data_IF_516858379836
#
_entry.id   IF_516858379836
#
_cell.length_a   1.000
_cell.length_b   1.000
_cell.length_c   1.000
_cell.angle_alpha   90.00
_cell.angle_beta   90.00
_cell.angle_gamma   90.00
#
_symmetry.space_group_name_H-M   'P 1'
#
loop_
_entity.id
_entity.type
_entity.pdbx_description
1 polymer ?
#
# COMPACT_ATOMS: atom_id res chain seq x y z
N UNK A 1 3.39 -7.31 -1.80
CA UNK A 1 4.26 -8.31 -1.21
C UNK A 1 5.23 -8.63 -2.40
N UNK A 2 6.54 -8.75 -1.90
CA UNK A 2 7.58 -8.96 -3.30
C UNK A 2 8.00 -10.03 -2.56
N UNK A 3 7.65 -11.25 -4.35
CA UNK A 3 7.78 -13.07 -3.81
C UNK A 3 8.92 -12.76 -5.43
N UNK A 4 9.91 -13.72 -5.11
CA UNK A 4 10.89 -13.99 -6.23
C UNK A 4 11.12 -15.98 -5.90
N UNK A 5 10.85 -16.10 -7.35
CA UNK A 5 10.82 -17.82 -7.44
C UNK A 5 12.26 -17.96 -8.15
N UNK A 6 13.32 -18.72 -7.72
CA UNK A 6 15.04 -18.94 -8.43
C UNK A 6 14.79 -20.60 -8.62
N UNK A 7 15.50 -20.74 -9.54
CA UNK A 7 15.81 -22.10 -10.16
C UNK A 7 15.71 -22.11 -11.52
N UNK A 8 15.72 -23.62 -12.31
CA UNK A 8 15.73 -23.54 -13.50
C UNK A 8 13.86 -23.06 -13.99
N UNK A 9 13.91 -21.93 -15.17
CA UNK A 9 12.79 -21.25 -15.43
C UNK A 9 11.48 -22.30 -15.98
N UNK A 10 12.01 -23.37 -16.59
CA UNK A 10 10.72 -23.69 -17.11
C UNK A 10 10.15 -24.70 -15.79
N UNK A 11 10.54 -25.39 -14.64
CA UNK A 11 10.24 -25.65 -13.23
C UNK A 11 9.76 -24.52 -12.66
N UNK A 12 10.60 -23.56 -12.54
CA UNK A 12 10.21 -22.46 -11.91
C UNK A 12 8.42 -22.23 -12.16
N UNK A 13 8.00 -22.22 -13.87
CA UNK A 13 6.89 -21.42 -14.44
C UNK A 13 5.73 -22.08 -13.73
N UNK A 14 5.43 -23.45 -13.79
CA UNK A 14 4.70 -24.02 -13.39
C UNK A 14 4.02 -23.53 -11.94
N UNK A 15 5.11 -23.50 -10.88
CA UNK A 15 4.90 -22.97 -9.66
C UNK A 15 4.54 -21.50 -9.49
N UNK A 16 5.04 -20.35 -10.48
CA UNK A 16 5.04 -19.51 -10.38
C UNK A 16 3.27 -19.11 -10.72
N UNK A 17 2.85 -19.67 -12.02
CA UNK A 17 1.54 -19.52 -12.64
C UNK A 17 0.45 -20.15 -11.51
N UNK A 18 0.40 -21.09 -10.78
CA UNK A 18 -0.16 -21.46 -9.76
C UNK A 18 -0.59 -20.75 -8.38
N UNK A 19 0.73 -19.86 -7.74
CA UNK A 19 0.85 -19.16 -7.03
C UNK A 19 0.03 -17.47 -7.06
N UNK A 20 0.40 -17.33 -8.83
CA UNK A 20 -0.12 -16.29 -9.21
C UNK A 20 -1.84 -16.39 -9.19
N UNK A 21 -2.01 -17.80 -9.21
CA UNK A 21 -3.42 -17.67 -9.68
C UNK A 21 -4.35 -17.94 -8.22
N UNK A 22 -3.49 -18.49 -7.09
CA UNK A 22 -4.69 -18.41 -6.14
C UNK A 22 -4.51 -17.41 -5.15
N UNK A 23 -3.08 -16.69 -5.22
CA UNK A 23 -2.75 -16.01 -4.39
C UNK A 23 -3.32 -13.93 -4.98
N UNK A 24 -3.53 -14.23 -6.00
CA UNK A 24 -3.36 -12.72 -6.90
C UNK A 24 -2.09 -12.02 -6.45
N UNK A 25 -1.23 -12.68 -6.82
CA UNK A 25 0.12 -12.05 -6.02
C UNK A 25 1.57 -12.11 -7.37
N UNK A 26 1.77 -11.42 -8.05
CA UNK A 26 2.87 -11.52 -9.11
C UNK A 26 3.75 -12.11 -8.37
N UNK A 27 4.78 -12.79 -9.33
CA UNK A 27 5.83 -13.17 -8.85
C UNK A 27 7.17 -12.85 -9.88
N UNK A 28 8.36 -12.56 -9.62
CA UNK A 28 9.14 -12.59 -10.25
C UNK A 28 10.37 -14.06 -10.34
N UNK A 29 10.10 -14.37 -11.43
CA UNK A 29 11.55 -15.54 -11.93
C UNK A 29 12.78 -15.27 -12.21
N UNK A 30 13.72 -15.58 -11.44
CA UNK A 30 15.44 -15.84 -11.90
C UNK A 30 16.09 -17.20 -11.80
N UNK A 31 16.94 -17.36 -12.88
CA UNK A 31 18.02 -18.30 -12.82
C UNK A 31 18.74 -18.73 -11.70
N UNK A 32 18.89 -19.48 -11.18
CA UNK A 32 20.54 -19.98 -10.53
C UNK A 32 21.48 -19.49 -11.42
N UNK A 33 21.94 -18.72 -11.44
CA UNK A 33 23.30 -18.22 -11.70
C UNK A 33 24.40 -17.39 -10.54
N UNK A 34 25.74 -17.62 -11.10
CA UNK A 34 26.60 -17.01 -10.52
C UNK A 34 26.37 -15.73 -9.48
N UNK A 35 25.66 -14.63 -10.30
CA UNK A 35 25.46 -13.31 -9.57
C UNK A 35 24.26 -13.49 -9.07
N UNK A 36 23.60 -14.40 -9.06
CA UNK A 36 22.06 -14.02 -8.22
C UNK A 36 21.99 -13.58 -7.00
N UNK A 37 22.58 -13.38 -5.76
CA UNK A 37 23.12 -12.59 -5.01
C UNK A 37 23.00 -11.32 -5.21
N UNK A 38 23.14 -10.60 -6.09
CA UNK A 38 23.45 -9.30 -6.75
C UNK A 38 21.82 -8.57 -7.16
N UNK A 39 21.60 -9.78 -8.06
CA UNK A 39 20.41 -9.25 -8.19
C UNK A 39 19.54 -9.41 -7.44
N UNK A 40 19.46 -10.33 -6.20
CA UNK A 40 18.25 -10.55 -5.54
C UNK A 40 18.46 -9.03 -4.76
N UNK A 41 19.40 -8.98 -4.46
CA UNK A 41 19.89 -7.62 -3.57
C UNK A 41 19.39 -6.49 -3.81
N UNK A 42 19.35 -6.17 -5.32
CA UNK A 42 18.25 -5.31 -5.96
C UNK A 42 16.95 -4.50 -5.38
N UNK A 43 16.55 -5.81 -4.95
CA UNK A 43 15.53 -5.20 -4.28
C UNK A 43 15.19 -6.09 -3.18
N UNK A 44 14.16 -5.57 -2.20
CA UNK A 44 13.58 -6.53 -0.80
C UNK A 44 12.68 -7.21 -1.03
N UNK A 45 12.68 -8.42 -0.91
CA UNK A 45 11.95 -9.65 -0.93
C UNK A 45 11.62 -10.04 0.05
N UNK A 46 9.82 -10.35 0.33
CA UNK A 46 9.36 -11.11 1.64
C UNK A 46 9.19 -12.18 1.40
N UNK A 47 9.26 -12.90 0.32
CA UNK A 47 8.85 -14.23 0.32
C UNK A 47 10.10 -14.55 -0.77
N UNK A 48 11.05 -15.86 -1.02
CA UNK A 48 11.96 -16.30 -1.91
C UNK A 48 11.71 -17.76 -1.85
N UNK A 49 11.49 -18.35 -3.06
CA UNK A 49 11.36 -19.42 -3.22
C UNK A 49 12.57 -20.20 -3.91
N UNK A 50 13.52 -20.77 -3.68
CA UNK A 50 14.24 -21.70 -4.01
C UNK A 50 14.09 -23.14 -4.49
N UNK A 51 14.35 -23.14 -6.21
CA UNK A 51 14.11 -24.31 -6.53
C UNK A 51 15.61 -24.62 -7.24
N UNK A 52 16.07 -26.26 -6.56
CA UNK A 52 17.42 -26.26 -6.69
C UNK A 52 17.78 -28.22 -6.56
N UNK A 53 18.41 -28.58 -7.90
CA UNK A 53 18.98 -29.86 -7.44
C UNK A 53 20.20 -29.84 -6.91
N UNK A 54 20.82 -31.15 -6.65
CA UNK A 54 21.75 -32.03 -5.76
C UNK A 54 23.24 -30.89 -6.18
N UNK A 55 23.36 -30.35 -7.37
CA UNK A 55 24.93 -29.72 -7.62
C UNK A 55 24.98 -28.64 -7.19
N UNK A 56 24.03 -27.87 -6.95
CA UNK A 56 23.68 -26.35 -6.74
C UNK A 56 23.30 -26.18 -5.63
N UNK A 57 23.04 -26.93 -5.04
CA UNK A 57 22.47 -27.13 -3.19
C UNK A 57 23.24 -26.21 -2.22
N UNK A 58 24.50 -26.23 -2.29
CA UNK A 58 26.21 -25.86 -1.57
C UNK A 58 25.93 -24.69 -1.92
N UNK A 59 25.56 -24.07 -3.36
CA UNK A 59 25.07 -22.66 -3.80
C UNK A 59 24.32 -21.69 -3.10
N UNK A 60 23.28 -22.38 -3.69
CA UNK A 60 21.74 -22.22 -3.01
C UNK A 60 21.92 -21.61 -1.23
N UNK A 61 22.62 -22.28 -0.42
CA UNK A 61 22.89 -22.68 0.76
C UNK A 61 23.33 -21.04 1.75
N UNK A 62 24.66 -21.14 0.30
CA UNK A 62 25.40 -19.82 0.68
C UNK A 62 24.77 -18.58 0.02
N UNK A 63 23.96 -18.51 -0.60
CA UNK A 63 23.32 -17.06 -1.38
C UNK A 63 22.07 -17.25 -0.31
N UNK A 64 21.67 -17.80 0.08
CA UNK A 64 20.25 -17.47 1.01
C UNK A 64 21.12 -17.49 2.42
N UNK A 65 22.05 -17.44 2.91
CA UNK A 65 22.66 -16.81 3.74
C UNK A 65 23.13 -15.42 3.66
N UNK A 66 23.93 -14.93 2.68
CA UNK A 66 24.17 -13.91 2.21
C UNK A 66 22.67 -12.53 2.11
N UNK A 67 21.84 -13.57 1.69
CA UNK A 67 20.63 -13.05 1.62
C UNK A 67 19.86 -12.62 2.74
N UNK A 68 20.41 -13.37 3.90
CA UNK A 68 19.58 -13.25 5.25
C UNK A 68 20.18 -12.01 5.85
N UNK A 69 21.52 -12.66 5.91
CA UNK A 69 22.38 -11.40 6.26
C UNK A 69 21.70 -9.96 5.93
N UNK A 70 21.41 -9.50 4.80
CA UNK A 70 21.14 -8.19 4.18
C UNK A 70 19.34 -7.80 4.29
N UNK A 71 18.75 -9.06 4.89
CA UNK A 71 17.16 -9.17 4.74
C UNK A 71 16.81 -10.09 5.87
N UNK A 72 17.16 -10.23 7.32
CA UNK A 72 16.90 -10.97 8.28
C UNK A 72 15.49 -11.41 7.62
N UNK A 73 14.69 -10.50 7.80
CA UNK A 73 12.85 -10.50 7.45
C UNK A 73 12.19 -11.22 6.98
N UNK A 74 13.46 -11.78 5.60
CA UNK A 74 12.83 -12.55 4.25
C UNK A 74 12.61 -13.88 4.39
N UNK A 75 11.35 -14.17 4.52
CA UNK A 75 11.00 -15.62 4.26
C UNK A 75 11.38 -16.35 2.92
N UNK A 76 12.03 -17.54 3.61
CA UNK A 76 12.70 -18.31 2.57
C UNK A 76 12.55 -20.14 2.26
N UNK A 77 12.17 -20.43 1.13
CA UNK A 77 11.42 -21.61 1.01
C UNK A 77 12.52 -22.33 -0.15
N UNK A 78 13.57 -23.48 0.35
CA UNK A 78 13.78 -23.93 0.06
C UNK A 78 13.41 -25.81 -0.56
N UNK A 79 13.46 -25.77 -2.02
CA UNK A 79 12.82 -26.79 -2.32
C UNK A 79 14.30 -27.37 -3.09
N UNK A 80 14.24 -28.95 -2.83
CA UNK A 80 15.45 -30.13 -3.27
C UNK A 80 14.72 -31.67 -3.42
N UNK A 81 15.16 -32.24 -4.33
CA UNK A 81 15.06 -33.64 -4.56
C UNK A 81 15.81 -34.44 -3.52
N UNK A 82 16.96 -33.78 -2.74
CA UNK A 82 17.83 -34.57 -1.97
C UNK A 82 17.04 -34.76 -0.81
N UNK A 83 17.39 -36.09 0.08
CA UNK A 83 16.72 -36.16 1.56
C UNK A 83 17.96 -36.48 2.36
N UNK A 84 18.96 -36.32 1.98
CA UNK A 84 20.30 -36.05 2.81
C UNK A 84 19.91 -35.13 4.04
N UNK A 85 19.96 -35.43 5.50
CA UNK A 85 19.61 -34.67 6.55
C UNK A 85 20.76 -33.90 6.98
N UNK A 86 21.99 -34.08 6.88
CA UNK A 86 22.71 -33.10 7.47
C UNK A 86 22.52 -31.36 6.27
N UNK A 87 22.06 -32.31 5.50
CA UNK A 87 22.26 -30.46 4.32
C UNK A 87 20.69 -30.30 4.68
N UNK A 88 19.67 -31.26 5.19
CA UNK A 88 18.60 -30.17 5.19
C UNK A 88 18.77 -29.25 6.84
N UNK A 89 19.66 -29.76 7.95
CA UNK A 89 20.15 -29.36 8.72
C UNK A 89 20.59 -28.15 8.26
N UNK A 90 21.82 -28.29 7.69
CA UNK A 90 22.61 -26.85 7.29
C UNK A 90 22.06 -25.81 6.53
N UNK A 91 21.14 -26.47 6.01
CA UNK A 91 19.81 -25.45 5.17
C UNK A 91 18.80 -24.45 6.19
N UNK A 92 18.58 -25.58 7.12
CA UNK A 92 17.82 -24.62 8.23
C UNK A 92 18.42 -23.87 9.37
N UNK A 93 19.59 -24.37 9.30
CA UNK A 93 20.67 -23.43 10.39
C UNK A 93 21.04 -22.19 9.57
N UNK A 94 21.21 -21.68 8.39
CA UNK A 94 21.36 -20.64 7.39
C UNK A 94 20.27 -19.88 7.20
N UNK A 95 18.80 -20.24 8.25
CA UNK A 95 17.69 -19.32 8.37
C UNK A 95 16.64 -19.69 7.24
N UNK A 96 16.62 -20.62 6.19
CA UNK A 96 15.62 -21.32 5.61
C UNK A 96 14.30 -21.60 6.97
N UNK A 97 13.19 -20.64 6.26
CA UNK A 97 12.15 -21.14 7.14
C UNK A 97 11.41 -22.50 6.90
N UNK A 98 11.44 -22.57 5.44
CA UNK A 98 10.91 -24.23 4.62
C UNK A 98 12.15 -25.24 4.34
N UNK A 99 12.21 -25.84 4.46
CA UNK A 99 13.16 -26.95 3.84
C UNK A 99 11.93 -27.84 2.91
N UNK A 100 11.88 -28.05 1.54
CA UNK A 100 10.73 -28.84 1.05
C UNK A 100 11.07 -30.00 -0.02
N UNK A 101 10.65 -31.23 0.52
CA UNK A 101 11.31 -32.68 -0.60
C UNK A 101 10.63 -32.73 -1.78
N UNK A 102 11.12 -32.96 -2.83
CA UNK A 102 10.88 -33.11 -4.58
C UNK A 102 10.90 -34.42 -4.38
N UNK A 103 10.15 -35.58 -4.94
CA UNK A 103 8.87 -34.60 -5.60
C UNK A 103 7.56 -34.68 -4.34
N UNK A 104 6.92 -33.77 -4.45
CA UNK A 104 6.12 -33.32 -3.90
C UNK A 104 4.67 -32.84 -4.50
N UNK A 105 3.16 -33.46 -3.68
CA UNK A 105 2.06 -33.47 -4.27
C UNK A 105 2.10 -31.67 -4.37
N UNK A 106 1.91 -31.29 -6.13
CA UNK A 106 1.45 -30.15 -6.21
C UNK A 106 0.34 -28.99 -5.01
N UNK A 107 -0.87 -29.86 -4.48
CA UNK A 107 -1.26 -29.10 -3.45
C UNK A 107 -0.72 -29.30 -1.98
N UNK A 108 0.49 -29.72 -1.27
CA UNK A 108 1.13 -29.90 -0.51
C UNK A 108 2.03 -28.31 -0.43
N UNK A 109 2.49 -28.06 -1.87
CA UNK A 109 3.52 -27.42 -2.08
C UNK A 109 2.55 -26.01 -1.89
N UNK A 110 1.22 -25.73 -2.99
CA UNK A 110 0.37 -24.64 -2.49
C UNK A 110 -0.18 -24.66 -0.91
N UNK A 111 -0.37 -25.68 -0.40
CA UNK A 111 -0.74 -25.54 1.14
C UNK A 111 0.17 -24.66 1.85
N UNK A 112 1.25 -25.47 1.67
CA UNK A 112 2.42 -24.97 2.23
C UNK A 112 2.65 -22.70 2.19
N UNK A 113 2.27 -22.64 0.76
CA UNK A 113 3.07 -21.45 0.29
C UNK A 113 1.76 -20.69 0.86
N UNK A 114 0.56 -20.81 0.59
CA UNK A 114 -0.28 -20.08 1.04
C UNK A 114 -0.29 -20.07 2.53
N UNK A 115 -0.41 -20.56 3.54
CA UNK A 115 0.39 -20.39 5.01
C UNK A 115 1.34 -19.72 5.08
N UNK A 116 2.78 -19.77 4.34
CA UNK A 116 3.71 -18.58 4.53
C UNK A 116 3.08 -17.67 4.26
N UNK A 117 2.79 -17.40 3.41
CA UNK A 117 2.20 -15.99 2.52
C UNK A 117 1.36 -15.33 3.49
N UNK A 118 0.48 -15.87 4.23
CA UNK A 118 -0.32 -15.19 5.18
C UNK A 118 0.66 -15.24 6.62
N UNK A 119 1.28 -16.03 7.24
CA UNK A 119 2.02 -15.68 7.98
C UNK A 119 3.21 -14.25 8.19
N UNK A 120 3.45 -14.68 6.42
CA UNK A 120 4.47 -13.02 5.96
C UNK A 120 3.73 -11.83 6.68
N UNK A 121 2.30 -12.30 6.09
CA UNK A 121 1.25 -10.74 5.94
C UNK A 121 1.10 -10.31 7.14
N UNK A 122 1.06 -11.64 8.24
CA UNK A 122 0.71 -10.88 9.26
C UNK A 122 2.06 -10.28 10.08
N UNK A 123 2.98 -11.02 9.74
CA UNK A 123 4.65 -10.33 10.09
C UNK A 123 4.79 -9.37 9.69
N UNK A 124 4.58 -8.64 8.25
CA UNK A 124 4.57 -7.26 7.88
C UNK A 124 3.70 -6.99 7.74
N UNK A 125 2.61 -6.66 9.16
CA UNK A 125 1.29 -6.17 9.30
C UNK A 125 0.93 -5.31 8.38
N UNK A 126 0.55 -6.20 7.43
CA UNK A 126 0.11 -5.31 5.95
C UNK A 126 -1.40 -4.42 6.77
N UNK A 127 -1.71 -3.13 6.06
CA UNK A 127 -2.61 -2.56 6.95
C UNK A 127 -3.88 -2.34 6.08
N UNK A 128 -5.03 -1.88 6.17
CA UNK A 128 -5.51 -1.61 5.97
C UNK A 128 -5.65 -0.22 5.64
N UNK A 129 -5.68 0.28 4.70
CA UNK A 129 -5.72 1.88 4.83
C UNK A 129 -7.29 2.83 4.50
N UNK A 130 -7.84 3.34 5.19
CA UNK A 130 -9.07 4.08 4.39
C UNK A 130 -8.57 5.37 4.31
N UNK A 131 -8.75 6.17 3.75
CA UNK A 131 -8.87 7.54 3.35
C UNK A 131 -10.44 7.90 3.28
N UNK A 132 -10.54 9.22 3.37
CA UNK A 132 -12.17 9.66 3.70
C UNK A 132 -11.93 11.22 3.22
N UNK A 133 -12.63 11.64 1.74
CA UNK A 133 -12.88 12.47 1.38
C UNK A 133 -14.47 12.99 1.38
N UNK A 134 -14.47 13.99 1.27
CA UNK A 134 -15.80 14.94 0.90
C UNK A 134 -16.31 14.73 -0.30
N UNK A 135 -15.36 15.55 -1.42
CA UNK A 135 -15.26 15.09 -2.40
C UNK A 135 -14.65 15.05 -3.09
N UNK A 136 -14.67 14.31 -4.35
CA UNK A 136 -13.65 13.79 -5.27
C UNK A 136 -12.67 14.65 -5.41
N UNK A 137 -11.03 14.27 -5.47
CA UNK A 137 -9.91 15.03 -5.60
C UNK A 137 -9.61 15.19 -3.98
N UNK A 138 -10.26 15.27 -3.14
CA UNK A 138 -9.90 15.64 -1.57
C UNK A 138 -8.46 14.73 -0.91
N UNK A 139 -8.80 13.68 -1.04
CA UNK A 139 -7.90 12.23 -0.69
C UNK A 139 -7.12 12.43 -1.94
N UNK A 140 -6.86 12.72 -2.99
CA UNK A 140 -5.37 12.42 -3.83
C UNK A 140 -4.61 14.24 -4.06
N UNK A 141 -4.97 15.41 -3.29
CA UNK A 141 -5.06 16.27 -3.02
C UNK A 141 -3.83 15.94 -1.94
N UNK A 142 -4.54 15.42 -0.85
CA UNK A 142 -4.32 15.52 0.60
C UNK A 142 -2.99 14.74 1.14
N UNK A 143 -3.58 13.15 0.97
CA UNK A 143 -2.75 12.18 1.54
C UNK A 143 -2.47 11.37 -0.01
N UNK A 144 -2.34 11.52 -1.23
CA UNK A 144 -2.26 10.68 -2.55
C UNK A 144 -0.97 10.08 -2.63
N UNK A 145 0.31 10.68 -2.10
CA UNK A 145 1.60 10.24 -2.11
C UNK A 145 1.87 9.22 -1.08
N UNK A 146 1.33 9.43 0.28
CA UNK A 146 1.05 8.33 1.03
C UNK A 146 0.27 7.31 1.05
N UNK A 147 -0.26 7.38 0.32
CA UNK A 147 -1.75 6.08 0.04
C UNK A 147 -0.80 5.53 -1.40
N UNK A 148 0.27 6.22 -2.02
CA UNK A 148 0.71 5.18 -3.03
C UNK A 148 2.27 4.32 -1.88
N UNK A 149 2.76 4.86 -1.56
CA UNK A 149 3.56 4.38 0.09
C UNK A 149 2.81 3.21 0.47
N UNK A 150 1.61 3.40 0.59
CA UNK A 150 1.02 2.30 1.44
C UNK A 150 0.97 1.34 0.23
N UNK A 151 0.43 1.54 -0.59
CA UNK A 151 0.40 0.36 -1.79
C UNK A 151 1.67 -0.50 -2.38
N UNK A 152 2.44 0.27 -2.25
CA UNK A 152 3.73 -0.47 -2.22
C UNK A 152 4.42 -1.28 -1.36
N UNK A 153 3.95 -0.63 -0.13
CA UNK A 153 4.42 -1.94 1.27
C UNK A 153 3.39 -2.88 1.34
N UNK A 154 2.48 -2.84 0.55
CA UNK A 154 1.50 -3.95 0.05
C UNK A 154 -0.02 -3.56 0.81
N UNK A 155 0.06 -2.61 1.69
CA UNK A 155 -1.05 -2.21 2.13
C UNK A 155 -2.29 -2.32 1.40
N UNK A 156 -3.44 -2.51 2.15
CA UNK A 156 -4.95 -2.04 1.32
C UNK A 156 -5.02 -0.87 1.51
N UNK A 157 -5.39 -0.31 -0.09
CA UNK A 157 -5.92 0.95 0.14
C UNK A 157 -7.42 0.91 -0.20
N UNK A 158 -7.81 1.88 0.57
CA UNK A 158 -9.27 2.35 -0.09
C UNK A 158 -9.64 3.97 0.00
N UNK A 159 -10.34 4.54 -0.41
CA UNK A 159 -10.53 6.02 -0.86
C UNK A 159 -12.32 5.77 -0.54
N UNK A 160 -12.87 6.54 -0.19
CA UNK A 160 -14.53 6.83 0.35
C UNK A 160 -14.51 8.70 0.38
N UNK A 161 -15.36 8.76 -0.81
CA UNK A 161 -15.81 10.30 -1.00
C UNK A 161 -16.96 10.18 -0.81
N UNK A 162 -17.52 10.80 -0.22
CA UNK A 162 -18.92 11.03 0.41
C UNK A 162 -19.77 11.60 -0.47
N UNK A 163 -19.55 12.82 -1.13
CA UNK A 163 -20.54 13.03 -2.71
C UNK A 163 -19.79 12.86 -3.74
N UNK A 164 -20.87 12.90 -4.83
CA UNK A 164 -20.48 13.35 -6.52
C UNK A 164 -19.71 14.39 -6.56
N UNK A 165 -19.74 15.55 -6.17
CA UNK A 165 -19.20 16.84 -5.88
C UNK A 165 -19.87 17.50 -7.48
N UNK A 166 -21.54 17.16 -7.25
CA UNK A 166 -22.26 18.06 -8.57
C UNK A 166 -22.36 19.28 -8.84
N UNK A 167 -21.56 20.24 -7.34
CA UNK A 167 -21.55 21.43 -7.29
C UNK A 167 -20.09 21.78 -8.36
N UNK A 168 -19.10 20.85 -8.48
CA UNK A 168 -18.16 21.09 -8.86
C UNK A 168 -17.90 20.99 -10.43
N UNK A 169 -18.74 20.21 -11.00
CA UNK A 169 -18.67 19.71 -11.98
C UNK A 169 -19.91 18.71 -12.14
N UNK A 170 -20.09 17.97 -13.49
CA UNK A 170 -20.65 16.98 -14.14
C UNK A 170 -20.37 15.82 -13.28
N UNK A 171 -21.41 14.98 -12.03
CA UNK A 171 -21.43 13.59 -11.92
C UNK A 171 -20.20 12.51 -12.52
N UNK A 172 -20.84 12.39 -14.07
CA UNK A 172 -20.57 10.84 -14.53
C UNK A 172 -19.10 11.69 -14.65
N UNK A 173 -18.40 12.71 -14.69
CA UNK A 173 -17.23 13.09 -15.34
C UNK A 173 -16.49 12.96 -13.75
N UNK A 174 -16.74 13.63 -12.74
CA UNK A 174 -15.71 13.43 -11.25
C UNK A 174 -15.85 12.17 -10.94
N UNK A 175 -16.91 10.95 -11.31
CA UNK A 175 -17.34 9.76 -11.22
C UNK A 175 -16.00 9.39 -11.79
N UNK A 176 -15.60 9.43 -13.36
CA UNK A 176 -14.55 8.44 -13.92
C UNK A 176 -13.32 9.14 -13.46
N UNK A 177 -13.32 10.41 -12.86
CA UNK A 177 -11.68 10.96 -12.39
C UNK A 177 -11.33 10.33 -11.30
N UNK A 178 -12.32 10.24 -10.32
CA UNK A 178 -12.21 9.68 -9.18
C UNK A 178 -11.61 7.64 -9.14
N UNK A 179 -12.12 7.97 -10.36
CA UNK A 179 -12.25 6.02 -10.32
C UNK A 179 -10.79 5.32 -11.15
N UNK A 180 -10.57 6.53 -12.06
CA UNK A 180 -8.67 6.41 -12.82
C UNK A 180 -7.83 7.01 -12.00
N UNK A 181 -8.00 7.97 -11.16
CA UNK A 181 -7.54 8.16 -9.52
C UNK A 181 -7.24 6.96 -8.66
N UNK A 182 -8.22 6.64 -8.36
CA UNK A 182 -8.35 5.07 -7.48
C UNK A 182 -7.66 4.02 -8.02
N UNK A 183 -7.53 3.95 -9.68
CA UNK A 183 -7.00 2.64 -10.34
C UNK A 183 -5.57 2.88 -9.90
N UNK A 184 -5.06 4.50 -10.66
CA UNK A 184 -3.91 4.57 -10.35
C UNK A 184 -3.23 3.87 -9.25
N UNK A 185 -3.74 3.94 -8.00
CA UNK A 185 -2.93 3.82 -6.84
C UNK A 185 -3.35 2.37 -6.16
N UNK A 186 -4.12 1.93 -6.96
CA UNK A 186 -4.45 0.37 -6.45
C UNK A 186 -5.50 0.78 -5.31
N UNK A 187 -6.28 1.54 -5.48
CA UNK A 187 -7.08 1.87 -4.16
C UNK A 187 -8.49 1.07 -4.72
N UNK A 188 -9.40 0.42 -3.60
CA UNK A 188 -10.87 0.32 -3.69
C UNK A 188 -11.39 0.98 -3.37
N UNK A 189 -11.92 1.82 -4.34
CA UNK A 189 -13.11 3.21 -4.20
C UNK A 189 -14.20 3.29 -3.94
N UNK A 190 -15.23 3.89 -2.99
CA UNK A 190 -16.58 3.74 -2.59
C UNK A 190 -16.47 5.69 -2.53
N UNK A 191 -17.87 5.73 -3.64
CA UNK A 191 -18.43 6.53 -4.18
C UNK A 191 -19.69 6.78 -3.09
N UNK A 192 -20.33 7.73 -2.88
CA UNK A 192 -21.81 7.82 -2.07
C UNK A 192 -22.27 9.09 -2.16
N UNK A 193 -23.19 9.14 -2.10
CA UNK A 193 -23.96 10.02 -2.84
C UNK A 193 -24.69 10.84 -1.58
N UNK A 194 -24.24 11.60 -0.63
CA UNK A 194 -24.38 12.92 -0.22
C UNK A 194 -24.11 13.82 -0.72
N UNK A 195 -25.51 14.81 -1.00
CA UNK A 195 -25.30 15.85 -1.46
C UNK A 195 -24.45 17.18 -0.93
N UNK A 196 -23.41 17.38 -2.06
CA UNK A 196 -22.42 18.70 -2.14
C UNK A 196 -23.00 19.57 -2.00
N UNK A 197 -21.90 20.17 -0.74
CA UNK A 197 -22.13 21.66 -0.27
C UNK A 197 -22.77 21.24 1.26
N UNK A 198 -23.60 20.04 1.37
CA UNK A 198 -25.09 20.24 2.27
C UNK A 198 -24.39 18.89 3.78
N UNK A 199 -23.16 18.33 3.21
CA UNK A 199 -22.34 17.08 4.33
C UNK A 199 -22.78 17.83 5.65
N UNK A 200 -23.95 17.03 6.72
CA UNK A 200 -23.91 16.77 8.04
C UNK A 200 -22.50 16.86 8.88
N UNK A 201 -22.77 17.08 9.72
CA UNK A 201 -22.10 15.99 11.03
C UNK A 201 -22.98 14.86 11.93
N UNK A 202 -24.15 15.28 11.13
CA UNK A 202 -25.25 14.42 11.65
C UNK A 202 -25.03 12.40 11.69
N UNK A 203 -25.96 11.73 11.88
CA UNK A 203 -26.40 10.35 12.08
C UNK A 203 -26.39 9.66 10.26
N UNK A 204 -26.55 10.60 9.47
CA UNK A 204 -26.55 10.21 8.19
C UNK A 204 -25.31 10.02 7.52
N UNK A 205 -24.26 10.90 7.91
CA UNK A 205 -22.73 10.75 7.46
C UNK A 205 -22.10 10.22 8.41
N UNK A 206 -22.53 10.14 9.80
CA UNK A 206 -21.55 8.77 10.34
C UNK A 206 -22.01 8.09 10.10
N UNK A 207 -23.45 7.64 10.22
CA UNK A 207 -24.03 5.57 9.13
C UNK A 207 -23.22 5.64 8.00
N UNK A 208 -22.97 6.70 6.98
CA UNK A 208 -22.03 6.07 6.06
C UNK A 208 -21.23 5.86 6.03
N UNK A 209 -20.24 6.60 6.90
CA UNK A 209 -18.59 6.31 7.21
C UNK A 209 -19.12 5.03 7.93
N UNK A 210 -19.66 4.74 8.61
CA UNK A 210 -19.73 3.25 9.65
C UNK A 210 -20.16 1.99 8.74
N UNK A 211 -21.00 2.24 7.71
CA UNK A 211 -20.93 1.30 6.64
C UNK A 211 -19.67 0.63 5.79
N UNK A 212 -19.11 1.63 5.64
CA UNK A 212 -17.55 1.44 4.88
C UNK A 212 -16.57 1.04 5.92
N UNK A 213 -16.31 2.07 7.00
CA UNK A 213 -15.13 0.93 8.07
C UNK A 213 -16.04 -0.40 8.28
N UNK A 214 -17.15 -0.56 8.12
CA UNK A 214 -17.40 -1.96 9.27
C UNK A 214 -16.95 -2.89 7.72
N UNK A 215 -17.22 -2.40 6.48
CA UNK A 215 -17.18 -3.27 5.50
C UNK A 215 -15.36 -3.89 5.04
N UNK A 216 -14.47 -2.49 5.56
CA UNK A 216 -12.73 -2.54 5.30
C UNK A 216 -12.30 -2.97 6.60
N UNK A 217 -12.77 -2.77 7.55
CA UNK A 217 -11.92 -3.14 8.88
C UNK A 217 -11.01 -2.07 9.03
N UNK A 218 -10.62 -0.47 9.07
CA UNK A 218 -9.37 -0.45 8.64
C UNK A 218 -8.61 0.30 9.73
N UNK A 219 -7.19 -0.27 9.70
CA UNK A 219 -6.25 -0.18 10.74
C UNK A 219 -5.99 1.34 10.96
N UNK A 220 -5.75 2.42 9.41
CA UNK A 220 -5.55 3.50 9.46
C UNK A 220 -6.63 4.28 8.97
N UNK A 221 -7.10 5.77 8.98
CA UNK A 221 -7.90 6.27 8.62
C UNK A 221 -6.78 7.20 8.69
N UNK A 222 -7.17 8.18 7.05
CA UNK A 222 -6.66 9.66 7.17
C UNK A 222 -8.21 10.27 6.70
N UNK A 223 -8.27 11.65 6.98
CA UNK A 223 -9.73 12.48 6.47
C UNK A 223 -9.14 13.80 6.54
N UNK A 224 -10.23 14.48 6.49
CA UNK A 224 -10.09 16.17 6.37
C UNK A 224 -9.36 16.53 7.75
N UNK A 225 -9.03 17.62 8.47
CA UNK A 225 -8.80 18.79 9.30
C UNK A 225 -9.70 19.17 9.87
N UNK A 226 -10.32 19.93 11.28
CA UNK A 226 -10.65 20.21 11.07
C UNK A 226 -11.00 21.82 11.33
N UNK A 227 -9.43 22.00 10.67
CA UNK A 227 -9.28 23.87 11.19
C UNK A 227 -9.11 23.69 9.41
N UNK A 228 -10.52 23.50 9.12
CA UNK A 228 -10.97 24.01 7.23
C UNK A 228 -11.67 24.24 7.27
N UNK A 229 -11.70 25.43 6.41
CA UNK A 229 -12.60 26.59 6.19
C UNK A 229 -13.74 26.08 5.07
N UNK A 230 -13.68 25.01 4.85
CA UNK A 230 -14.87 24.24 4.19
C UNK A 230 -15.63 23.38 5.01
N UNK A 231 -17.13 23.89 5.09
CA UNK A 231 -18.05 23.56 6.41
C UNK A 231 -17.95 21.69 5.87
N UNK A 232 -17.97 20.78 4.63
CA UNK A 232 -18.45 19.79 4.06
C UNK A 232 -16.52 18.87 4.52
N UNK A 233 -15.58 19.49 4.76
CA UNK A 233 -14.77 19.05 5.12
C UNK A 233 -14.88 18.98 6.66
N UNK A 234 -14.93 20.25 7.31
CA UNK A 234 -15.13 19.85 8.72
C UNK A 234 -16.28 19.15 9.61
N UNK A 235 -17.65 18.74 8.57
CA UNK A 235 -18.43 17.65 9.29
C UNK A 235 -18.23 16.53 8.43
N UNK A 236 -17.05 16.12 7.38
CA UNK A 236 -16.90 15.00 7.50
C UNK A 236 -15.88 15.00 8.55
N UNK A 237 -14.87 15.39 9.05
CA UNK A 237 -14.36 15.12 10.05
C UNK A 237 -14.87 14.87 11.55
N UNK A 238 -15.89 15.73 11.27
CA UNK A 238 -16.85 14.96 12.59
C UNK A 238 -17.56 13.86 12.76
N UNK A 239 -18.00 13.53 11.79
CA UNK A 239 -19.09 12.29 11.67
C UNK A 239 -17.53 11.22 11.53
N UNK A 240 -16.27 11.35 10.99
CA UNK A 240 -15.55 10.77 10.86
C UNK A 240 -14.78 10.18 12.34
N UNK A 241 -15.01 10.91 13.30
CA UNK A 241 -14.33 11.06 14.73
C UNK A 241 -15.33 9.96 15.58
N UNK A 242 -16.46 9.84 15.19
CA UNK A 242 -17.52 9.37 15.93
C UNK A 242 -17.47 7.83 15.16
N UNK A 243 -17.49 7.83 14.05
CA UNK A 243 -17.49 6.68 13.09
C UNK A 243 -16.10 5.58 13.54
N UNK A 244 -15.30 6.65 13.56
CA UNK A 244 -13.74 5.68 13.89
C UNK A 244 -13.67 5.60 15.01
N UNK A 245 -14.47 5.45 16.17
CA UNK A 245 -13.93 4.88 17.81
C UNK A 245 -13.01 4.53 17.68
N UNK A 246 -13.44 3.34 17.35
CA UNK A 246 -12.41 2.14 17.24
C UNK A 246 -11.80 1.75 16.67
N UNK A 247 -11.12 3.04 16.03
CA UNK A 247 -9.87 2.78 14.78
C UNK A 247 -8.68 3.37 15.59
N UNK A 248 -7.45 2.76 15.88
CA UNK A 248 -6.37 2.92 16.77
C UNK A 248 -5.82 4.43 16.18
N UNK A 249 -5.48 4.03 14.60
CA UNK A 249 -4.41 5.16 14.03
C UNK A 249 -5.93 6.12 12.89
N UNK A 250 -5.74 7.68 13.25
CA UNK A 250 -6.55 8.71 12.78
C UNK A 250 -5.40 9.73 12.35
N UNK A 251 -5.32 10.38 11.15
CA UNK A 251 -4.63 11.30 11.00
C UNK A 251 -5.49 12.02 10.02
N UNK A 252 -5.21 13.67 9.82
CA UNK A 252 -5.83 14.61 9.11
C UNK A 252 -4.99 14.73 8.00
N UNK A 253 -5.14 14.79 6.98
CA UNK A 253 -4.49 15.53 6.26
C UNK A 253 -4.62 17.10 6.04
N UNK A 254 -4.02 17.70 4.74
CA UNK A 254 -3.74 19.24 4.74
C UNK A 254 -4.19 19.14 2.99
N UNK A 255 -5.63 20.23 2.95
CA UNK A 255 -6.55 20.20 2.07
C UNK A 255 -5.98 21.94 1.86
N UNK A 256 -6.39 22.05 0.95
CA UNK A 256 -6.15 23.26 0.43
C UNK A 256 -7.13 24.51 0.78
N UNK A 257 -8.22 23.76 1.70
CA UNK A 257 -8.76 25.21 2.26
C UNK A 257 -8.62 25.04 3.81
N UNK A 258 -7.66 24.14 4.30
CA UNK A 258 -6.81 24.74 6.08
C UNK A 258 -6.51 26.14 5.70
N UNK A 259 -6.84 26.30 7.13
CA UNK A 259 -6.32 27.46 7.86
C UNK A 259 -5.33 27.73 8.23
N UNK A 260 -4.35 28.16 8.74
CA UNK A 260 -3.18 28.59 9.23
C UNK A 260 -3.01 27.97 10.70
N UNK A 261 -4.20 27.40 11.30
CA UNK A 261 -4.30 26.78 12.59
C UNK A 261 -3.87 25.10 12.48
N UNK A 262 -3.84 24.72 10.68
CA UNK A 262 -3.27 23.12 10.85
C UNK A 262 -2.04 22.83 11.27
N UNK A 263 -1.74 22.22 12.20
CA UNK A 263 -0.90 22.06 12.82
C UNK A 263 -0.34 20.08 12.71
N UNK A 264 0.26 20.10 12.18
CA UNK A 264 0.95 18.49 11.55
C UNK A 264 1.92 18.75 12.69
N UNK A 265 1.95 16.91 13.20
CA UNK A 265 2.86 16.40 14.28
C UNK A 265 3.00 15.30 13.30
N UNK A 266 3.00 14.95 12.14
CA UNK A 266 3.75 13.71 11.30
C UNK A 266 3.69 14.42 10.09
N UNK A 267 5.64 14.26 9.34
CA UNK A 267 5.56 14.05 8.51
C UNK A 267 5.93 13.12 7.46
N UNK A 268 5.42 12.76 6.50
CA UNK A 268 5.60 11.79 5.72
C UNK A 268 6.42 11.65 4.29
N UNK A 269 7.38 11.45 4.36
CA UNK A 269 8.76 11.47 3.24
C UNK A 269 7.59 10.89 1.82
N UNK A 270 7.73 11.38 0.86
CA UNK A 270 7.55 11.07 -0.04
C UNK A 270 7.89 11.36 -1.83
N UNK A 271 9.22 11.97 -1.54
CA UNK A 271 10.13 12.23 -2.82
C UNK A 271 10.04 11.20 -3.92
N UNK A 272 9.75 10.32 -3.69
CA UNK A 272 9.89 9.09 -4.99
C UNK A 272 8.37 9.12 -5.18
N UNK A 273 7.24 9.99 -4.54
CA UNK A 273 5.51 9.73 -5.16
C UNK A 273 5.29 10.99 -6.05
N UNK A 274 6.26 12.03 -5.62
CA UNK A 274 5.37 13.71 -5.84
C UNK A 274 5.41 13.91 -7.26
N UNK A 275 5.95 13.09 -8.39
CA UNK A 275 5.16 13.03 -10.15
C UNK A 275 4.32 12.26 -9.98
N UNK A 276 4.05 11.33 -9.51
CA UNK A 276 3.03 10.09 -9.73
C UNK A 276 1.35 11.09 -8.66
N UNK A 277 1.77 11.82 -7.72
CA UNK A 277 0.73 12.60 -7.31
C UNK A 277 0.26 13.69 -8.02
N UNK A 278 1.12 14.38 -8.53
CA UNK A 278 0.74 14.97 -9.68
C UNK A 278 -0.06 14.83 -10.78
N UNK A 279 0.36 13.55 -11.60
CA UNK A 279 -0.14 12.99 -12.99
C UNK A 279 -1.86 12.43 -12.06
N UNK A 280 -1.70 11.95 -10.57
CA UNK A 280 -2.90 11.60 -10.12
C UNK A 280 -4.09 12.31 -9.85
N UNK A 281 -3.47 13.85 -9.79
CA UNK A 281 -4.48 14.79 -9.67
C UNK A 281 -4.52 15.67 -10.99
N UNK A 282 -3.62 15.01 -11.68
CA UNK A 282 -3.86 15.62 -13.45
C UNK A 282 -5.29 15.10 -14.24
N UNK A 283 -5.34 13.66 -13.64
CA UNK A 283 -6.77 13.35 -13.72
C UNK A 283 -8.29 13.81 -13.55
N UNK A 284 -8.10 15.09 -12.25
CA UNK A 284 -9.12 15.67 -12.31
C UNK A 284 -9.07 17.16 -13.20
N UNK A 285 -8.88 16.77 -14.15
CA UNK A 285 -9.17 18.16 -15.40
C UNK A 285 -10.24 19.35 -15.06
N UNK A 286 -11.41 18.35 -14.55
CA UNK A 286 -12.26 19.73 -14.80
C UNK A 286 -12.25 20.42 -13.36
N UNK A 287 -11.63 20.11 -12.44
CA UNK A 287 -11.11 21.00 -11.55
C UNK A 287 -9.79 21.21 -11.83
N UNK A 288 -8.85 21.10 -11.99
CA UNK A 288 -7.45 21.19 -12.53
C UNK A 288 -7.43 22.85 -13.56
N UNK A 289 -8.41 22.99 -14.41
CA UNK A 289 -8.27 24.07 -15.22
C UNK A 289 -9.05 25.13 -14.87
N UNK A 290 -9.42 25.29 -13.95
CA UNK A 290 -10.14 26.09 -12.82
C UNK A 290 -9.68 26.65 -11.43
N UNK A 291 -9.23 25.62 -10.79
CA UNK A 291 -8.57 25.98 -9.61
C UNK A 291 -6.83 26.13 -9.78
N UNK A 292 -6.56 27.56 -9.03
CA UNK A 292 -5.26 27.70 -9.44
C UNK A 292 -4.53 26.73 -8.51
N UNK A 293 -4.95 26.35 -6.88
CA UNK A 293 -4.34 25.98 -6.03
C UNK A 293 -4.20 24.23 -6.84
N UNK A 294 -4.26 23.59 -7.55
CA UNK A 294 -4.04 22.69 -8.13
C UNK A 294 -2.87 22.71 -9.37
N UNK A 295 -2.70 23.94 -9.66
CA UNK A 295 -1.17 24.35 -10.44
C UNK A 295 -0.25 22.90 -9.74
N UNK A 296 0.70 22.18 -10.75
CA UNK A 296 1.80 21.46 -10.23
C UNK A 296 2.75 22.43 -9.21
N UNK A 297 3.23 23.78 -9.21
CA UNK A 297 4.60 24.26 -8.61
C UNK A 297 4.03 24.73 -7.36
N UNK A 298 2.42 25.05 -6.86
CA UNK A 298 1.89 24.52 -5.79
C UNK A 298 2.07 23.51 -4.89
N UNK A 299 1.52 22.15 -5.58
CA UNK A 299 1.31 21.20 -4.77
C UNK A 299 2.99 21.01 -4.58
N UNK A 300 4.17 21.33 -5.13
CA UNK A 300 5.45 20.87 -5.19
C UNK A 300 5.73 21.98 -3.66
N UNK A 301 5.41 22.89 -4.04
CA UNK A 301 6.39 23.91 -2.81
C UNK A 301 5.47 23.97 -1.44
N UNK A 302 4.28 23.24 -1.30
CA UNK A 302 3.53 23.01 -0.19
C UNK A 302 4.20 21.62 0.67
N UNK A 303 4.61 20.76 -0.44
CA UNK A 303 5.15 19.60 -0.05
C UNK A 303 6.33 20.21 0.14
N UNK A 304 7.25 20.94 -0.16
CA UNK A 304 8.71 21.43 -0.04
C UNK A 304 8.52 21.93 2.01
N UNK A 305 7.48 23.22 1.28
CA UNK A 305 7.52 23.86 2.72
C UNK A 305 7.53 22.99 3.82
N UNK A 306 6.61 21.79 3.92
CA UNK A 306 6.22 21.29 5.16
C UNK A 306 7.88 20.62 5.23
N UNK A 307 8.60 19.91 4.36
CA UNK A 307 9.46 19.27 4.63
C UNK A 307 10.41 20.34 5.72
N UNK A 308 10.82 21.08 5.66
CA UNK A 308 11.24 22.09 6.68
C UNK A 308 11.35 21.51 8.08
N UNK A 309 10.58 20.25 8.45
CA UNK A 309 9.79 19.74 9.94
C UNK A 309 10.55 18.94 10.12
N UNK A 310 10.97 18.16 8.99
CA UNK A 310 11.55 17.22 8.85
C UNK A 310 12.80 16.61 8.00
N UNK A 311 13.87 17.47 8.57
CA UNK A 311 15.22 17.19 7.75
C UNK A 311 15.09 17.72 6.25
N UNK A 312 13.89 18.22 5.56
CA UNK A 312 13.99 19.13 4.50
C UNK A 312 13.88 17.44 3.51
N UNK A 313 13.37 18.22 2.51
CA UNK A 313 12.76 16.78 1.44
C UNK A 313 11.02 17.66 1.05
N UNK A 314 10.56 16.51 0.56
CA UNK A 314 9.09 16.14 -0.11
C UNK A 314 8.64 15.53 0.86
N UNK A 315 7.39 16.14 1.64
CA UNK A 315 6.30 15.70 2.48
C UNK A 315 4.87 15.98 2.88
N UNK A 316 4.30 15.07 2.93
CA UNK A 316 3.20 15.08 3.10
C UNK A 316 2.66 15.21 4.74
N UNK A 317 2.14 16.47 5.25
CA UNK A 317 2.03 16.94 6.59
C UNK A 317 0.57 16.28 7.29
N UNK A 318 0.86 15.21 8.24
CA UNK A 318 -0.56 15.21 8.65
C UNK A 318 -0.54 15.54 10.50
N UNK A 319 -2.06 15.86 10.85
CA UNK A 319 -2.37 16.26 12.39
C UNK A 319 -2.53 14.50 12.90
N UNK A 320 -2.20 14.38 14.18
CA UNK A 320 -2.14 13.35 14.56
C UNK A 320 -3.18 13.42 15.31
N UNK A 321 -4.72 12.75 15.31
CA UNK A 321 -5.59 12.68 15.98
C UNK A 321 -5.72 11.62 17.18
N UNK A 322 -4.81 10.37 16.56
CA UNK A 322 -4.89 9.33 17.23
C UNK A 322 -3.73 8.49 16.74
N UNK A 323 -2.99 7.83 17.38
CA UNK A 323 -2.23 7.15 16.91
C UNK A 323 -1.68 6.18 18.14
#
# INVERSE_FOLDING_TARGET
MNIVIVGKLAETQILADELEAQTAQKCEQMELTADIVYRIQKKRWHLIIMAVNYENLATACTTLYSIKQNNPSSHVILISANKDVDLMSSALDSGVNHFLVYPLATQVLLERLSTEIKTIRETLNIKKVLAIGAHPDDVEIGCGASLMKHAERGDKVHILTLTNGEQGGSIDIRYKESLKAAEYVNANLYMKNLKDTFITDGPETIKTIEEVIAKVQPDIIYTHSINDNHQDHRNTYHATMVAARGVTQVYSYLSPSCNINFKPLRFEHVEKYMDDKIEMISFFHSQKTKCAYLADSLIRSTAEYWGRFSRYGIVEPFEVIRA
#
